data_IF_509212722125
#
_entry.id   IF_509212722125
#
_cell.length_a   1.000
_cell.length_b   1.000
_cell.length_c   1.000
_cell.angle_alpha   90.00
_cell.angle_beta   90.00
_cell.angle_gamma   90.00
#
_symmetry.space_group_name_H-M   'P 1'
#
loop_
_entity.id
_entity.type
_entity.pdbx_description
1 polymer ?
#
# COMPACT_ATOMS: atom_id res chain seq x y z
N UNK A 1 -14.70 -8.88 2.28
CA UNK A 1 -14.50 -7.70 1.22
C UNK A 1 -15.90 -6.77 0.91
N UNK A 2 -16.04 -5.78 0.46
CA UNK A 2 -17.26 -4.79 0.51
C UNK A 2 -17.52 -4.26 -1.04
N UNK A 3 -18.89 -4.31 -1.18
CA UNK A 3 -19.02 -3.43 -2.78
C UNK A 3 -18.71 -2.51 -2.51
N UNK A 4 -18.20 -1.81 -3.73
CA UNK A 4 -17.93 0.21 -4.24
C UNK A 4 -19.48 0.62 -3.81
N UNK A 5 -20.41 -0.27 -3.77
CA UNK A 5 -21.50 1.11 -3.38
C UNK A 5 -21.63 1.14 -1.96
N UNK A 6 -21.00 0.77 -1.17
CA UNK A 6 -21.14 0.65 0.52
C UNK A 6 -20.55 2.17 0.51
N UNK A 7 -19.83 2.36 -0.45
CA UNK A 7 -19.09 4.02 0.06
C UNK A 7 -19.89 5.28 -0.44
N UNK A 8 -20.78 4.97 -1.29
CA UNK A 8 -22.07 5.86 -2.41
C UNK A 8 -22.28 7.15 -0.87
N UNK A 9 -22.64 6.61 -0.04
CA UNK A 9 -23.25 7.25 0.99
C UNK A 9 -22.17 8.43 1.84
N UNK A 10 -21.23 8.62 1.44
CA UNK A 10 -20.06 9.06 1.73
C UNK A 10 -20.38 10.32 0.53
N UNK A 11 -19.97 10.08 -0.61
CA UNK A 11 -19.99 11.22 -1.95
C UNK A 11 -21.38 11.28 -2.47
N UNK A 12 -22.45 10.89 -2.34
CA UNK A 12 -24.00 10.91 -3.38
C UNK A 12 -24.73 12.36 -3.00
N UNK A 13 -24.80 12.74 -1.11
CA UNK A 13 -25.26 14.11 -0.40
C UNK A 13 -24.39 15.07 -1.29
N UNK A 14 -23.33 15.37 -1.35
CA UNK A 14 -22.39 16.48 -1.91
C UNK A 14 -22.23 16.47 -3.60
N UNK A 15 -22.84 15.35 -4.34
CA UNK A 15 -22.71 15.32 -5.24
C UNK A 15 -24.20 15.34 -6.17
N UNK A 16 -25.01 15.56 -5.56
CA UNK A 16 -26.53 15.65 -6.20
C UNK A 16 -26.41 15.28 -7.78
N UNK A 17 -27.15 14.66 -8.58
CA UNK A 17 -27.44 14.30 -9.70
C UNK A 17 -26.37 13.85 -10.09
N UNK A 18 -24.98 13.17 -9.77
CA UNK A 18 -23.94 12.68 -10.18
C UNK A 18 -24.46 11.54 -10.56
N UNK A 19 -24.09 10.47 -12.29
CA UNK A 19 -24.14 9.09 -12.17
C UNK A 19 -23.73 8.09 -11.35
N UNK A 20 -23.90 7.05 -11.16
CA UNK A 20 -23.46 5.89 -9.86
C UNK A 20 -22.09 5.77 -10.91
N UNK A 21 -21.93 5.63 -12.18
CA UNK A 21 -21.25 4.89 -12.76
C UNK A 21 -20.21 6.03 -12.75
N UNK A 22 -20.09 6.98 -12.68
CA UNK A 22 -18.81 8.14 -12.59
C UNK A 22 -18.54 8.14 -10.57
N UNK A 23 -19.29 7.99 -9.76
CA UNK A 23 -19.01 7.64 -8.54
C UNK A 23 -18.24 6.79 -8.51
N UNK A 24 -18.56 5.45 -8.82
CA UNK A 24 -17.93 4.06 -8.49
C UNK A 24 -16.40 4.47 -9.36
N UNK A 25 -16.08 4.77 -11.03
CA UNK A 25 -14.86 5.44 -11.26
C UNK A 25 -13.53 6.60 -10.39
N UNK A 26 -14.74 7.13 -9.89
CA UNK A 26 -13.91 8.04 -9.12
C UNK A 26 -13.05 7.70 -7.57
N UNK A 27 -14.88 6.75 -7.06
CA UNK A 27 -14.24 6.16 -5.77
C UNK A 27 -13.02 5.61 -5.84
N UNK A 28 -12.80 4.55 -6.96
CA UNK A 28 -12.06 3.17 -7.24
C UNK A 28 -10.76 4.15 -7.47
N UNK A 29 -10.76 4.87 -8.18
CA UNK A 29 -9.59 5.98 -8.24
C UNK A 29 -8.81 6.89 -7.14
N UNK A 30 -9.81 7.24 -6.28
CA UNK A 30 -9.59 7.68 -4.91
C UNK A 30 -9.04 6.65 -4.20
N UNK A 31 -9.49 5.17 -4.08
CA UNK A 31 -8.80 4.55 -3.55
C UNK A 31 -7.72 3.52 -3.81
N UNK A 32 -7.49 3.79 -5.11
CA UNK A 32 -5.95 3.49 -5.90
C UNK A 32 -4.95 4.70 -4.93
N UNK A 33 -5.06 6.19 -5.37
CA UNK A 33 -4.10 6.97 -4.97
C UNK A 33 -4.36 6.99 -3.72
N UNK A 34 -4.81 6.67 -2.59
CA UNK A 34 -4.92 6.96 -1.49
C UNK A 34 -3.87 6.02 -0.78
N UNK A 35 -4.22 4.68 -1.06
CA UNK A 35 -3.83 3.32 -0.77
C UNK A 35 -1.88 3.04 -0.89
N UNK A 36 -2.38 3.51 -2.76
CA UNK A 36 -0.63 3.84 -3.20
C UNK A 36 0.35 4.43 -2.49
N UNK A 37 -0.61 5.69 -2.40
CA UNK A 37 0.58 7.03 -1.79
C UNK A 37 0.93 6.50 -0.78
N UNK A 38 -0.21 6.44 0.72
CA UNK A 38 -0.02 6.15 1.87
C UNK A 38 0.76 4.88 2.26
N UNK A 39 -0.15 3.72 1.44
CA UNK A 39 0.78 2.55 1.75
C UNK A 39 -0.09 1.51 3.00
N UNK A 40 -1.39 2.48 3.05
CA UNK A 40 -2.26 2.03 4.46
C UNK A 40 -2.88 0.69 4.44
N UNK A 41 -3.10 0.07 3.16
CA UNK A 41 -3.38 -1.37 3.16
C UNK A 41 -2.23 -2.42 3.35
N UNK A 42 -1.93 -2.84 4.31
CA UNK A 42 -1.01 -4.17 4.33
C UNK A 42 -1.52 -5.56 4.67
N UNK A 43 -0.64 -6.23 3.86
CA UNK A 43 -1.10 -7.87 3.50
C UNK A 43 0.45 -8.46 4.27
N UNK A 44 0.36 -9.23 4.97
CA UNK A 44 0.93 -10.26 5.37
C UNK A 44 0.63 -11.82 4.94
N UNK A 45 2.18 -12.10 4.52
CA UNK A 45 2.43 -13.44 3.82
C UNK A 45 3.27 -14.53 4.48
N UNK A 46 2.26 -15.32 5.59
CA UNK A 46 3.26 -15.89 7.00
C UNK A 46 4.17 -16.73 6.10
N UNK A 47 4.15 -17.38 5.25
CA UNK A 47 5.06 -18.99 4.75
C UNK A 47 5.05 -18.40 3.14
N UNK A 48 6.27 -18.08 2.61
CA UNK A 48 6.51 -18.53 1.26
C UNK A 48 7.80 -19.53 1.33
N UNK A 49 7.85 -20.49 0.51
CA UNK A 49 8.55 -21.55 0.38
C UNK A 49 9.79 -21.00 -0.75
N UNK A 50 10.89 -21.08 -0.16
CA UNK A 50 11.60 -20.94 -1.03
C UNK A 50 12.85 -21.96 -1.21
N UNK A 51 13.60 -22.34 -2.34
CA UNK A 51 14.24 -23.54 -3.13
C UNK A 51 15.65 -23.69 -3.12
N UNK A 52 16.40 -24.30 -2.48
CA UNK A 52 18.17 -24.32 -2.32
C UNK A 52 18.23 -23.68 -3.94
N UNK A 53 19.66 -23.24 -4.04
CA UNK A 53 19.89 -22.69 -5.39
C UNK A 53 18.79 -21.69 -6.25
N UNK A 54 17.89 -21.41 -5.91
CA UNK A 54 17.19 -20.09 -6.56
C UNK A 54 16.81 -19.02 -5.81
N UNK A 55 17.39 -18.32 -6.55
CA UNK A 55 17.11 -16.94 -6.14
C UNK A 55 15.78 -16.29 -6.46
N UNK A 56 15.18 -16.26 -8.05
CA UNK A 56 14.52 -15.58 -8.41
C UNK A 56 13.03 -15.85 -8.02
N UNK A 57 12.11 -15.15 -7.67
CA UNK A 57 10.77 -15.67 -7.53
C UNK A 57 9.27 -14.72 -8.07
N UNK A 58 8.71 -15.28 -8.18
CA UNK A 58 7.33 -14.74 -8.71
C UNK A 58 6.37 -14.68 -7.45
N UNK A 59 5.98 -13.10 -6.94
CA UNK A 59 4.68 -12.74 -5.97
C UNK A 59 3.40 -13.13 -6.99
N UNK A 60 2.26 -13.80 -6.19
CA UNK A 60 1.15 -13.62 -6.83
C UNK A 60 0.40 -12.75 -5.36
N UNK A 61 0.29 -11.57 -5.92
CA UNK A 61 -0.57 -10.33 -4.97
C UNK A 61 -2.06 -11.07 -4.30
N UNK A 62 -2.86 -10.82 -3.63
CA UNK A 62 -4.65 -11.00 -3.87
C UNK A 62 -5.06 -11.18 -5.05
N UNK A 63 -6.15 -11.72 -4.86
CA UNK A 63 -7.03 -11.70 -5.83
C UNK A 63 -7.02 -9.39 -6.25
N UNK A 64 -7.77 -9.20 -7.30
CA UNK A 64 -7.56 -8.02 -7.38
C UNK A 64 -7.01 -6.62 -6.50
N UNK A 65 -5.95 -6.71 -6.32
CA UNK A 65 -5.05 -6.16 -5.70
C UNK A 65 -3.41 -6.40 -6.42
N UNK A 66 -2.83 -5.41 -6.36
CA UNK A 66 -1.67 -4.89 -7.07
C UNK A 66 -0.36 -4.41 -5.76
N UNK A 67 0.22 -4.92 -5.59
CA UNK A 67 1.81 -4.76 -4.92
C UNK A 67 2.02 -3.12 -5.20
N UNK A 68 2.12 -2.57 -4.15
CA UNK A 68 2.87 -0.81 -4.02
C UNK A 68 3.80 -0.84 -3.48
N UNK A 69 4.40 -1.48 -2.23
CA UNK A 69 6.12 -1.80 -2.07
C UNK A 69 5.80 -3.28 -1.01
N UNK A 70 7.36 -3.76 -0.70
CA UNK A 70 7.70 -4.56 0.12
C UNK A 70 8.23 -3.78 1.92
N UNK A 71 7.81 -4.00 2.57
CA UNK A 71 7.55 -3.07 3.63
C UNK A 71 8.89 -4.05 4.32
N UNK A 72 8.53 -5.28 4.91
CA UNK A 72 9.19 -6.31 5.53
C UNK A 72 9.58 -7.36 4.88
N UNK A 73 10.66 -8.17 5.00
CA UNK A 73 10.99 -9.78 4.53
C UNK A 73 11.70 -10.45 5.78
N UNK A 74 11.03 -11.83 5.92
CA UNK A 74 12.47 -12.37 7.14
C UNK A 74 11.93 -13.72 6.84
N UNK A 75 13.27 -14.53 7.13
CA UNK A 75 13.40 -15.78 6.76
C UNK A 75 12.79 -16.82 8.13
N UNK A 76 12.47 -17.92 8.02
CA UNK A 76 12.22 -18.21 9.16
C UNK A 76 12.75 -18.85 10.10
N UNK A 77 12.97 -18.61 11.54
CA UNK A 77 14.35 -18.99 12.57
C UNK A 77 15.31 -17.85 12.80
N UNK A 78 14.99 -16.61 11.95
CA UNK A 78 15.86 -15.38 12.01
C UNK A 78 15.47 -14.82 13.11
N UNK A 79 16.35 -13.94 13.46
CA UNK A 79 15.66 -12.57 14.71
C UNK A 79 15.97 -11.33 13.91
N UNK A 80 16.15 -11.88 12.73
CA UNK A 80 16.52 -10.49 11.90
C UNK A 80 15.55 -10.29 10.92
N UNK A 81 15.31 -8.65 10.06
CA UNK A 81 14.38 -8.59 9.20
C UNK A 81 15.45 -8.95 7.72
N UNK A 82 15.51 -9.34 6.65
CA UNK A 82 16.06 -9.04 5.48
C UNK A 82 15.78 -7.73 4.88
N UNK A 83 17.14 -6.84 4.36
CA UNK A 83 17.25 -5.73 4.31
C UNK A 83 16.86 -5.57 3.25
N UNK A 84 15.88 -4.62 2.66
CA UNK A 84 15.16 -4.11 1.11
C UNK A 84 16.21 -3.87 0.09
N UNK A 85 16.94 -4.68 -0.99
CA UNK A 85 17.23 -3.85 -1.86
C UNK A 85 16.73 -3.29 -2.74
N UNK A 86 17.60 -2.69 -4.03
CA UNK A 86 16.32 -1.97 -4.75
C UNK A 86 17.18 -2.84 -6.65
N UNK A 87 16.69 -3.06 -7.60
CA UNK A 87 16.70 -3.54 -8.49
C UNK A 87 18.00 -2.56 -9.35
N UNK A 88 18.55 -1.54 -9.07
CA UNK A 88 19.45 -1.06 -10.16
C UNK A 88 20.83 -1.10 -8.98
N UNK A 89 21.03 -1.92 -7.99
CA UNK A 89 22.37 -2.37 -7.32
C UNK A 89 22.58 -3.50 -7.99
N UNK A 90 23.86 -3.38 -8.39
CA UNK A 90 24.40 -4.95 -9.12
C UNK A 90 24.78 -5.72 -8.27
N UNK A 91 24.16 -6.75 -7.47
CA UNK A 91 24.82 -8.17 -6.05
C UNK A 91 25.43 -8.86 -7.22
N UNK A 92 26.62 -8.80 -6.53
CA UNK A 92 27.73 -9.68 -6.85
C UNK A 92 27.00 -11.25 -6.86
N UNK A 93 27.16 -12.63 -7.55
CA UNK A 93 26.72 -13.61 -7.52
C UNK A 93 27.22 -14.12 -6.39
N UNK A 94 26.98 -14.61 -5.19
CA UNK A 94 27.08 -14.84 -4.17
C UNK A 94 26.04 -16.33 -3.67
N UNK A 95 26.79 -17.12 -2.38
CA UNK A 95 26.00 -18.28 -2.46
C UNK A 95 26.06 -17.92 -0.60
N UNK A 96 24.71 -17.77 0.40
CA UNK A 96 24.93 -18.34 1.47
C UNK A 96 23.82 -19.86 1.81
N UNK A 97 24.10 -19.86 3.62
CA UNK A 97 22.90 -20.35 4.12
C UNK A 97 21.42 -19.98 4.00
N UNK A 98 21.46 -19.03 4.42
CA UNK A 98 20.30 -17.52 4.18
C UNK A 98 20.50 -16.64 3.53
N UNK A 99 19.19 -15.97 2.59
CA UNK A 99 19.01 -14.80 1.58
C UNK A 99 19.15 -13.94 3.02
N UNK A 100 19.62 -12.97 2.82
CA UNK A 100 19.77 -11.41 3.97
C UNK A 100 19.02 -10.19 3.02
N UNK A 101 18.61 -9.79 1.94
CA UNK A 101 18.54 -9.28 1.05
C UNK A 101 17.32 -9.50 0.16
N UNK A 102 16.18 -8.93 0.41
CA UNK A 102 15.08 -8.90 -0.58
C UNK A 102 14.62 -8.09 -1.63
N UNK A 103 15.61 -8.51 -2.85
CA UNK A 103 15.33 -7.17 -3.75
C UNK A 103 14.13 -7.59 -4.79
N UNK A 104 12.93 -6.33 -4.61
CA UNK A 104 11.73 -6.34 -5.11
C UNK A 104 12.10 -5.99 -6.72
N UNK A 105 11.59 -6.69 -7.67
CA UNK A 105 11.45 -6.27 -9.40
C UNK A 105 10.92 -4.88 -9.78
N UNK A 106 11.47 -4.14 -10.54
CA UNK A 106 10.70 -3.08 -10.86
C UNK A 106 9.32 -3.37 -11.42
N UNK A 107 8.68 -4.47 -11.65
CA UNK A 107 7.33 -4.66 -12.46
C UNK A 107 6.65 -5.32 -10.69
N UNK A 108 6.91 -4.64 -9.51
CA UNK A 108 6.42 -5.43 -8.26
C UNK A 108 5.66 -6.88 -8.59
N UNK A 109 6.43 -7.49 -9.46
CA UNK A 109 5.55 -9.47 -9.43
C UNK A 109 6.49 -9.74 -8.80
N UNK A 110 8.05 -9.43 -9.48
CA UNK A 110 9.29 -10.56 -9.54
C UNK A 110 9.94 -9.76 -8.15
N UNK A 111 10.30 -10.91 -7.23
CA UNK A 111 11.49 -10.57 -6.42
C UNK A 111 12.70 -11.42 -6.63
N UNK A 112 13.75 -11.18 -5.85
CA UNK A 112 15.34 -12.38 -5.60
C UNK A 112 15.81 -11.87 -4.58
N UNK A 113 16.01 -12.95 -3.69
CA UNK A 113 16.76 -13.39 -2.37
C UNK A 113 18.23 -13.09 -3.07
N UNK A 114 18.61 -12.32 -2.35
CA UNK A 114 20.40 -12.28 -2.25
C UNK A 114 21.23 -12.80 -0.90
N UNK A 115 22.14 -12.98 -1.02
CA UNK A 115 22.82 -14.11 -1.95
C UNK A 115 21.79 -14.99 -1.76
N UNK A 116 21.96 -15.94 -2.91
CA UNK A 116 21.36 -17.13 -3.28
C UNK A 116 21.40 -18.45 -2.09
N UNK A 117 20.04 -18.34 -1.98
CA UNK A 117 20.08 -19.66 -0.76
C UNK A 117 20.78 -21.20 -1.17
N UNK A 118 21.28 -22.09 0.03
CA UNK A 118 21.88 -23.16 -0.18
C UNK A 118 21.29 -24.13 0.44
N UNK A 119 20.28 -23.62 1.11
CA UNK A 119 19.13 -24.39 1.89
C UNK A 119 18.16 -24.25 1.21
N UNK A 120 17.17 -24.75 1.32
CA UNK A 120 15.63 -24.46 1.24
C UNK A 120 15.03 -23.86 2.67
N UNK A 121 13.82 -23.14 2.58
CA UNK A 121 13.29 -22.71 3.60
C UNK A 121 12.24 -22.09 3.65
N UNK A 122 11.39 -21.41 4.11
CA UNK A 122 10.64 -20.24 4.08
C UNK A 122 10.78 -18.79 4.33
N UNK A 123 10.43 -18.19 4.14
CA UNK A 123 10.26 -16.83 4.63
C UNK A 123 9.00 -16.00 4.54
N UNK A 124 8.59 -15.54 5.68
CA UNK A 124 7.78 -14.02 5.91
C UNK A 124 7.93 -13.04 5.39
N UNK A 125 7.18 -11.93 4.69
CA UNK A 125 7.30 -10.91 4.21
C UNK A 125 5.72 -10.31 3.77
N UNK A 126 5.70 -8.95 4.75
CA UNK A 126 4.68 -7.42 4.28
C UNK A 126 4.79 -6.80 3.29
N UNK A 127 4.05 -6.39 2.87
CA UNK A 127 3.36 -5.34 1.34
C UNK A 127 2.31 -5.03 1.88
N UNK A 128 2.54 -3.33 1.03
CA UNK A 128 1.97 -2.52 0.90
C UNK A 128 1.03 -2.91 -0.37
N UNK A 129 -0.19 -2.85 -0.58
CA UNK A 129 -1.10 -3.21 -2.11
C UNK A 129 -2.63 -2.28 -1.82
N UNK A 130 -3.26 -2.07 -3.07
CA UNK A 130 -4.28 -1.29 -3.62
C UNK A 130 -4.82 -1.72 -4.61
N UNK A 131 -6.59 -1.82 -4.69
CA UNK A 131 -7.20 -2.51 -5.76
C UNK A 131 -6.54 -2.38 -7.29
N UNK A 132 -6.79 -3.27 -7.98
CA UNK A 132 -6.98 -2.68 -9.29
C UNK A 132 -8.16 -2.16 -9.87
N UNK A 133 -7.86 -1.46 -11.09
CA UNK A 133 -8.84 -0.71 -11.86
C UNK A 133 -10.39 -1.61 -11.83
N UNK A 134 -10.03 -2.34 -12.39
CA UNK A 134 -10.94 -3.67 -12.63
C UNK A 134 -11.66 -4.32 -11.37
N UNK A 135 -11.47 -4.11 -9.99
CA UNK A 135 -11.64 -4.96 -8.74
C UNK A 135 -13.00 -4.55 -8.45
N UNK A 136 -13.62 -5.79 -7.99
CA UNK A 136 -14.99 -5.25 -8.17
C UNK A 136 -15.41 -5.03 -6.50
N UNK A 137 -14.44 -5.58 -5.86
CA UNK A 137 -14.68 -4.85 -4.23
C UNK A 137 -13.25 -4.38 -3.82
N UNK A 138 -13.43 -3.54 -2.70
CA UNK A 138 -12.80 -3.14 -1.62
C UNK A 138 -12.40 -3.89 -0.25
N UNK A 139 -11.07 -3.91 0.24
CA UNK A 139 -11.36 -4.61 1.34
C UNK A 139 -11.90 -3.96 2.58
N UNK A 140 -12.46 -4.88 3.50
CA UNK A 140 -13.14 -3.95 4.74
C UNK A 140 -12.68 -3.40 5.37
N UNK A 141 -11.51 -3.65 5.87
CA UNK A 141 -10.47 -3.25 6.68
C UNK A 141 -10.43 -1.52 5.82
N UNK A 142 -10.19 -1.39 4.28
CA UNK A 142 -9.88 -0.22 4.15
C UNK A 142 -10.98 0.60 3.96
N UNK A 143 -12.26 -0.07 4.16
CA UNK A 143 -13.97 0.54 4.54
C UNK A 143 -13.99 1.05 5.79
N UNK A 144 -13.66 -0.10 6.52
CA UNK A 144 -14.09 0.70 7.97
C UNK A 144 -12.59 1.70 8.36
N UNK A 145 -11.46 1.82 7.84
CA UNK A 145 -10.67 3.07 8.36
C UNK A 145 -10.45 3.99 7.67
N UNK A 146 -10.69 4.01 5.84
CA UNK A 146 -10.73 5.44 5.25
C UNK A 146 -11.81 5.61 4.56
N UNK A 147 -12.72 5.08 4.68
CA UNK A 147 -14.13 5.25 3.68
C UNK A 147 -14.14 7.07 3.54
N UNK A 148 -13.69 7.24 4.53
CA UNK A 148 -14.32 8.94 4.84
C UNK A 148 -13.42 9.32 3.77
N UNK A 149 -11.95 9.23 4.01
CA UNK A 149 -10.57 9.34 2.75
C UNK A 149 -11.12 9.58 1.48
N UNK A 150 -11.10 8.08 1.36
CA UNK A 150 -11.50 7.41 0.17
C UNK A 150 -12.57 8.59 -1.11
N UNK A 151 -13.72 8.89 -0.07
CA UNK A 151 -14.87 9.49 -0.58
C UNK A 151 -14.55 10.91 -0.50
N UNK A 152 -13.50 11.49 0.31
CA UNK A 152 -12.94 12.78 -0.03
C UNK A 152 -12.44 13.04 -1.62
N UNK A 153 -11.43 12.14 -1.55
CA UNK A 153 -10.61 12.15 -2.86
C UNK A 153 -11.63 11.91 -4.14
N UNK A 154 -12.54 10.78 -4.17
CA UNK A 154 -14.40 11.25 -5.38
C UNK A 154 -14.99 11.89 -5.11
N UNK A 155 -14.97 12.82 -3.90
CA UNK A 155 -15.57 14.15 -4.14
C UNK A 155 -14.74 15.41 -4.88
N UNK A 156 -13.50 15.47 -4.52
CA UNK A 156 -12.65 16.26 -5.25
C UNK A 156 -12.65 15.98 -6.55
N UNK A 157 -12.27 15.00 -7.13
CA UNK A 157 -12.51 14.36 -8.65
C UNK A 157 -13.90 15.28 -9.23
N UNK A 158 -14.80 14.54 -8.86
CA UNK A 158 -16.37 14.78 -9.20
C UNK A 158 -16.23 16.07 -9.62
N UNK A 159 -16.62 16.85 -8.63
CA UNK A 159 -16.92 18.14 -8.21
C UNK A 159 -16.06 18.94 -9.47
N UNK A 160 -15.06 18.69 -9.70
CA UNK A 160 -14.06 19.37 -10.22
C UNK A 160 -14.05 19.27 -11.91
N UNK A 161 -15.05 18.13 -12.21
CA UNK A 161 -15.58 17.73 -13.84
C UNK A 161 -16.44 18.98 -14.07
N UNK A 162 -15.96 19.62 -15.36
CA UNK A 162 -16.34 20.88 -15.76
C UNK A 162 -17.82 20.46 -16.81
N UNK A 163 -18.36 21.93 -16.57
CA UNK A 163 -20.12 21.86 -17.02
C UNK A 163 -20.74 20.72 -16.50
N UNK A 164 -20.92 20.10 -15.57
CA UNK A 164 -21.90 19.34 -14.73
C UNK A 164 -23.01 20.13 -13.68
N UNK A 165 -23.86 20.01 -13.65
CA UNK A 165 -25.07 20.63 -12.24
C UNK A 165 -24.54 20.52 -11.40
N UNK A 166 -23.51 19.56 -10.74
CA UNK A 166 -22.58 19.18 -9.74
C UNK A 166 -21.12 19.95 -9.66
N UNK A 167 -20.62 20.68 -10.42
CA UNK A 167 -19.64 21.07 -10.56
C UNK A 167 -19.15 22.16 -9.63
N UNK A 168 -18.02 21.96 -8.88
CA UNK A 168 -17.86 23.56 -7.73
C UNK A 168 -16.41 23.25 -7.49
N UNK A 169 -15.72 23.87 -8.01
CA UNK A 169 -14.16 24.03 -8.33
C UNK A 169 -13.72 24.37 -6.48
N UNK A 170 -14.36 25.25 -5.78
CA UNK A 170 -14.23 25.96 -4.71
C UNK A 170 -14.23 24.79 -3.87
N UNK A 171 -15.44 23.59 -4.08
CA UNK A 171 -15.42 22.65 -2.85
C UNK A 171 -14.54 21.43 -3.45
N UNK A 172 -14.13 21.59 -4.72
CA UNK A 172 -13.34 19.99 -5.13
C UNK A 172 -11.87 20.73 -4.53
N UNK A 173 -11.17 21.60 -4.79
CA UNK A 173 -9.89 22.32 -3.76
C UNK A 173 -10.01 21.99 -2.47
N UNK A 174 -11.16 21.99 -1.50
CA UNK A 174 -11.25 21.86 -0.14
C UNK A 174 -11.06 20.59 -0.49
N UNK A 175 -11.61 19.74 -0.75
CA UNK A 175 -11.64 18.50 -0.77
C UNK A 175 -10.33 17.41 -1.23
N UNK A 176 -9.83 18.31 -2.09
CA UNK A 176 -8.27 17.96 -2.52
C UNK A 176 -7.35 18.42 -1.56
N UNK A 177 -7.40 19.10 -0.96
CA UNK A 177 -6.41 19.63 0.70
C UNK A 177 -6.23 18.50 1.89
N UNK A 178 -7.88 18.42 1.82
CA UNK A 178 -7.87 17.20 2.83
C UNK A 178 -8.30 15.95 2.61
N UNK A 179 -8.16 15.62 1.62
CA UNK A 179 -7.43 14.15 0.62
C UNK A 179 -6.32 14.04 1.02
N UNK A 180 -5.70 14.81 0.68
CA UNK A 180 -3.37 15.21 0.59
C UNK A 180 -3.21 14.61 2.13
N UNK A 181 -4.28 15.59 2.83
CA UNK A 181 -3.64 15.41 4.59
C UNK A 181 -3.61 14.38 5.39
N UNK A 182 -4.83 13.80 4.51
CA UNK A 182 -5.43 12.24 5.41
C UNK A 182 -4.40 11.02 4.44
N UNK A 183 -3.92 11.52 3.76
CA UNK A 183 -2.79 10.74 3.46
C UNK A 183 -1.54 10.58 3.56
N UNK A 184 -1.04 11.65 3.91
CA UNK A 184 -0.20 11.91 5.07
C UNK A 184 -0.02 11.61 6.52
N UNK A 185 -1.35 11.82 7.05
CA UNK A 185 -1.45 11.29 8.52
C UNK A 185 -1.55 9.51 8.24
N UNK A 186 -2.12 8.67 7.25
CA UNK A 186 -1.71 7.50 6.53
C UNK A 186 -0.79 7.14 6.64
N UNK A 187 0.09 7.57 6.37
CA UNK A 187 2.06 7.49 5.69
C UNK A 187 2.67 7.72 7.45
N UNK A 188 2.19 8.94 8.27
CA UNK A 188 3.11 8.87 9.63
C UNK A 188 2.59 7.41 10.39
N UNK A 189 0.66 7.23 10.56
CA UNK A 189 0.49 5.94 11.35
C UNK A 189 0.82 4.89 10.74
N UNK A 190 1.13 4.54 9.01
CA UNK A 190 1.97 3.39 9.13
C UNK A 190 3.64 3.40 9.42
N UNK A 191 4.22 4.04 9.28
CA UNK A 191 5.65 4.23 10.09
C UNK A 191 5.77 4.57 11.31
N UNK A 192 4.65 4.59 12.51
CA UNK A 192 4.85 4.57 13.73
C UNK A 192 4.21 3.33 14.11
N UNK A 193 3.51 2.22 13.00
CA UNK A 193 2.87 1.48 13.71
C UNK A 193 1.68 1.08 14.56
N UNK A 194 0.92 0.79 15.01
CA UNK A 194 -0.09 0.80 16.25
C UNK A 194 0.21 1.39 17.47
N UNK A 195 1.75 1.43 17.94
CA UNK A 195 2.20 2.29 18.81
C UNK A 195 1.81 3.73 19.38
N UNK A 196 1.24 4.30 20.18
CA UNK A 196 0.87 5.60 20.25
C UNK A 196 1.48 6.09 21.64
N UNK A 197 2.86 5.46 21.44
CA UNK A 197 3.99 5.48 22.37
C UNK A 197 4.48 6.62 21.90
N UNK A 198 4.95 7.91 22.09
CA UNK A 198 5.32 9.15 22.17
C UNK A 198 7.25 8.25 21.51
N UNK A 199 7.56 8.72 20.48
CA UNK A 199 9.37 8.13 20.35
C UNK A 199 9.40 9.71 20.82
N UNK A 200 9.98 9.26 22.36
CA UNK A 200 11.38 10.07 22.74
C UNK A 200 12.51 9.73 22.04
N UNK A 201 13.03 10.90 21.35
CA UNK A 201 14.57 10.61 20.76
C UNK A 201 15.31 11.20 22.27
N UNK A 202 16.19 10.37 22.68
CA UNK A 202 17.06 10.23 23.73
C UNK A 202 17.87 10.82 22.95
N UNK A 203 18.74 11.87 23.26
CA UNK A 203 19.60 12.54 22.93
C UNK A 203 20.78 11.80 24.02
N UNK A 204 22.05 10.65 23.44
CA UNK A 204 22.81 10.52 24.43
C UNK A 204 23.67 12.08 24.39
N UNK A 205 24.05 12.55 25.83
CA UNK A 205 24.85 13.50 25.70
C UNK A 205 26.37 13.15 25.85
N UNK A 206 27.15 13.56 24.35
CA UNK A 206 28.34 13.08 23.96
C UNK A 206 29.10 13.34 25.11
N UNK A 207 29.69 12.53 26.07
CA UNK A 207 30.40 12.63 27.03
C UNK A 207 31.61 13.86 26.86
N UNK A 208 32.05 14.61 27.55
CA UNK A 208 33.03 15.41 27.23
C UNK A 208 34.41 14.78 28.35
#
# INVERSE_FOLDING_TARGET
MAPWSSLYRYVLPDTPGCPELVVDQNLRQAAIDFLRDSGAYVVNVPAFAYTADVSAYTHAPAADTQLSGVIEARVAGQTHSMQLGTPSIAYNARTALYPSVFIAGDDNINFTLWPTPTVSGTLAYRYSAYPTQTAATVPDIVVAQWADAIARGAKARILALPGKSYTNAKLASLYEQQFRATINRAKILRQRGALTAGTRVRFWPFGV
#
